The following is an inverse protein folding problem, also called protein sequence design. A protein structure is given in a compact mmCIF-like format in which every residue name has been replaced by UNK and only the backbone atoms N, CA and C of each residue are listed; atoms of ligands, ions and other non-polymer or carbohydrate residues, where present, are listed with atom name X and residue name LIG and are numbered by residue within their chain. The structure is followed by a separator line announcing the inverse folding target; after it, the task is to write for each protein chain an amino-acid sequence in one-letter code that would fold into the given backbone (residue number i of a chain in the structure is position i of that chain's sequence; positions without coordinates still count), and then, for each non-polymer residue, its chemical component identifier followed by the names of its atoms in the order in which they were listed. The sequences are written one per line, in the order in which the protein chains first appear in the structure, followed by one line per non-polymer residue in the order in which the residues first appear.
data_IF_298696366962
#
_entry.id   IF_298696366962
#
_cell.length_a   1.000
_cell.length_b   1.000
_cell.length_c   1.000
_cell.angle_alpha   90.00
_cell.angle_beta   90.00
_cell.angle_gamma   90.00
#
_symmetry.space_group_name_H-M   'P 1'
#
loop_
_entity.id
_entity.type
_entity.pdbx_description
1 polymer ?
#
# COMPACT_ATOMS: atom_id res chain seq x y z
N UNK A 1 1.43 -16.60 -15.25
CA UNK A 1 0.61 -15.03 -15.28
C UNK A 1 0.97 -13.62 -14.38
N UNK A 2 1.34 -12.76 -14.63
CA UNK A 2 2.14 -11.77 -13.55
C UNK A 2 0.80 -11.56 -13.20
N UNK A 3 1.00 -11.69 -11.22
CA UNK A 3 -0.06 -11.11 -10.32
C UNK A 3 0.07 -9.47 -10.79
N UNK A 4 -1.22 -9.10 -11.07
CA UNK A 4 -1.45 -7.85 -11.05
C UNK A 4 -1.99 -7.32 -9.75
N UNK A 5 -1.39 -6.37 -9.15
CA UNK A 5 -1.62 -5.93 -7.91
C UNK A 5 -2.15 -4.47 -8.46
N UNK A 6 -3.70 -4.36 -8.79
CA UNK A 6 -4.27 -3.05 -8.77
C UNK A 6 -4.59 -2.68 -7.35
N UNK A 7 -3.51 -1.76 -6.78
CA UNK A 7 -4.15 -0.79 -5.96
C UNK A 7 -4.95 0.11 -6.28
N UNK A 8 -6.21 0.21 -6.27
CA UNK A 8 -6.97 1.07 -7.17
C UNK A 8 -6.93 2.29 -5.83
N UNK A 9 -6.35 2.98 -5.99
CA UNK A 9 -6.20 4.37 -4.84
C UNK A 9 -7.69 5.72 -5.54
N UNK A 10 -8.98 4.86 -4.88
CA UNK A 10 -9.51 5.98 -4.95
C UNK A 10 -9.43 7.57 -4.42
N UNK A 11 -9.14 8.55 -5.19
CA UNK A 11 -8.93 10.10 -4.86
C UNK A 11 -10.34 10.82 -4.48
N UNK A 12 -10.44 11.01 -2.71
CA UNK A 12 -11.76 11.78 -2.27
C UNK A 12 -11.23 12.92 -1.92
N UNK A 13 -12.02 13.77 -2.34
CA UNK A 13 -11.96 15.52 -2.06
C UNK A 13 -12.87 15.43 -1.19
N UNK A 14 -12.55 16.94 0.03
CA UNK A 14 -13.29 18.07 0.64
C UNK A 14 -12.79 18.37 2.08
N UNK A 15 -13.63 19.27 2.31
CA UNK A 15 -13.22 20.70 2.95
C UNK A 15 -13.83 20.57 4.50
N UNK A 16 -12.60 21.38 5.80
CA UNK A 16 -13.12 22.44 6.48
C UNK A 16 -12.32 22.62 7.66
N UNK A 17 -11.38 22.93 7.82
CA UNK A 17 -11.10 23.83 8.86
C UNK A 17 -10.40 23.28 10.27
N UNK A 18 -9.36 23.87 10.37
CA UNK A 18 -8.71 24.25 11.87
C UNK A 18 -7.60 23.72 12.65
N UNK A 19 -6.20 23.86 12.90
CA UNK A 19 -4.85 22.58 13.07
C UNK A 19 -4.23 23.79 14.58
N UNK A 20 -3.57 23.21 15.07
CA UNK A 20 -2.61 23.48 16.20
C UNK A 20 -1.68 22.34 16.24
N UNK A 21 -0.44 22.65 16.11
CA UNK A 21 0.65 21.99 16.33
C UNK A 21 0.94 21.03 17.63
N UNK A 22 1.92 20.34 17.70
CA UNK A 22 2.27 19.62 19.05
C UNK A 22 3.43 18.53 18.58
N UNK A 23 4.41 18.64 19.04
CA UNK A 23 5.32 17.68 19.54
C UNK A 23 5.20 16.22 19.72
N UNK A 24 5.97 15.59 19.38
CA UNK A 24 5.22 14.21 19.32
C UNK A 24 5.87 13.49 20.51
N UNK A 25 4.26 13.43 21.78
CA UNK A 25 4.28 12.64 22.78
C UNK A 25 3.80 11.25 22.33
N UNK A 26 3.40 10.52 23.99
CA UNK A 26 3.56 9.33 23.96
C UNK A 26 2.21 8.92 23.17
N UNK A 27 2.36 7.90 21.96
CA UNK A 27 0.94 7.33 21.02
C UNK A 27 -0.03 7.50 22.04
N UNK A 28 -0.81 8.00 21.23
CA UNK A 28 -2.40 7.83 22.56
C UNK A 28 -3.09 6.80 22.30
N UNK A 29 -3.62 5.39 23.78
CA UNK A 29 -4.75 4.76 23.61
C UNK A 29 -5.47 4.77 22.43
N UNK A 30 -5.61 3.11 21.88
CA UNK A 30 -6.33 3.43 20.90
C UNK A 30 -5.34 3.75 19.35
N UNK A 31 -4.45 3.84 18.87
CA UNK A 31 -4.16 4.32 18.01
C UNK A 31 -3.96 3.23 16.98
N UNK A 32 -4.08 1.80 17.78
CA UNK A 32 -3.95 0.63 16.95
C UNK A 32 -5.74 -0.25 17.23
N UNK A 33 -6.27 -0.06 15.95
CA UNK A 33 -7.78 -0.46 16.27
C UNK A 33 -7.52 -1.50 15.10
N UNK A 34 -7.22 -3.12 15.21
CA UNK A 34 -7.21 -4.28 14.51
C UNK A 34 -8.01 -5.41 14.93
N UNK A 35 -8.98 -6.02 13.50
CA UNK A 35 -9.28 -6.82 13.82
C UNK A 35 -9.25 -8.09 12.55
N UNK A 36 -9.14 -9.73 13.40
CA UNK A 36 -8.87 -10.31 11.97
C UNK A 36 -9.92 -11.33 11.88
N UNK A 37 -10.37 -11.53 10.92
CA UNK A 37 -11.95 -12.10 10.49
C UNK A 37 -11.42 -13.18 9.39
N UNK A 38 -11.64 -14.43 9.84
CA UNK A 38 -11.13 -15.52 8.96
C UNK A 38 -12.52 -16.45 9.00
N UNK A 39 -14.30 -15.76 9.13
CA UNK A 39 -15.12 -16.65 9.18
C UNK A 39 -15.20 -16.76 8.10
N UNK A 40 -15.21 -16.27 6.45
CA UNK A 40 -15.50 -16.57 5.02
C UNK A 40 -14.28 -18.12 5.04
N UNK A 41 -13.01 -17.99 5.07
CA UNK A 41 -12.51 -18.89 5.16
C UNK A 41 -12.67 -20.12 5.48
N UNK A 42 -13.11 -20.10 6.45
CA UNK A 42 -13.59 -20.99 7.72
C UNK A 42 -14.82 -21.66 7.55
N UNK A 43 -15.21 -21.00 6.99
CA UNK A 43 -16.88 -21.71 6.23
C UNK A 43 -16.68 -22.23 4.65
N UNK A 44 -15.78 -21.64 4.06
CA UNK A 44 -15.47 -22.74 2.50
C UNK A 44 -14.57 -23.96 3.25
N UNK A 45 -14.04 -23.64 3.95
CA UNK A 45 -13.25 -25.22 4.40
C UNK A 45 -14.28 -26.17 4.90
N UNK A 46 -15.36 -25.85 5.80
CA UNK A 46 -16.70 -26.59 6.20
C UNK A 46 -17.02 -26.86 4.98
N UNK A 47 -17.50 -26.28 4.37
CA UNK A 47 -18.21 -26.76 2.80
C UNK A 47 -17.03 -28.11 2.43
N UNK A 48 -15.99 -27.86 2.14
CA UNK A 48 -14.84 -28.63 1.70
C UNK A 48 -15.02 -29.81 2.22
N UNK A 49 -14.88 -29.83 3.49
CA UNK A 49 -15.01 -31.32 4.46
C UNK A 49 -16.33 -32.06 4.71
N UNK A 50 -17.64 -31.11 4.73
CA UNK A 50 -18.67 -31.71 4.16
C UNK A 50 -18.96 -32.56 3.06
N UNK A 51 -18.22 -32.35 2.15
CA UNK A 51 -18.24 -32.86 0.68
C UNK A 51 -16.78 -34.01 0.70
N UNK A 52 -15.43 -33.75 1.30
CA UNK A 52 -15.33 -34.75 1.85
C UNK A 52 -15.84 -36.16 2.22
N UNK A 53 -16.73 -35.97 3.39
CA UNK A 53 -17.02 -37.17 3.82
C UNK A 53 -18.14 -37.42 3.20
N UNK A 54 -18.73 -37.09 2.17
CA UNK A 54 -19.53 -37.21 1.23
C UNK A 54 -20.98 -36.94 1.63
N UNK A 55 -20.88 -36.10 2.18
CA UNK A 55 -21.99 -35.44 2.79
C UNK A 55 -22.21 -33.84 1.31
N UNK A 56 -23.38 -33.89 1.34
CA UNK A 56 -23.47 -32.55 0.10
C UNK A 56 -23.89 -31.67 1.19
N UNK A 57 -23.21 -30.43 0.80
CA UNK A 57 -23.47 -28.94 1.54
C UNK A 57 -24.94 -28.23 1.93
N UNK A 58 -25.27 -28.00 2.97
CA UNK A 58 -26.73 -27.99 3.30
C UNK A 58 -26.65 -26.50 2.57
N UNK A 59 -27.72 -25.99 2.82
CA UNK A 59 -28.92 -24.40 2.28
C UNK A 59 -28.18 -23.77 3.85
N UNK A 60 -27.89 -24.15 4.99
CA UNK A 60 -27.30 -23.56 6.46
C UNK A 60 -25.81 -23.31 6.09
N UNK A 61 -24.80 -24.43 5.08
CA UNK A 61 -23.94 -23.81 4.75
C UNK A 61 -23.64 -22.90 4.20
N UNK A 62 -24.35 -22.75 2.89
CA UNK A 62 -24.63 -21.77 2.33
C UNK A 62 -24.97 -19.89 2.79
N UNK A 63 -25.59 -20.19 3.40
CA UNK A 63 -26.41 -19.42 4.43
C UNK A 63 -25.33 -18.32 5.25
N UNK A 64 -24.81 -19.44 6.17
CA UNK A 64 -23.19 -19.12 7.00
C UNK A 64 -22.62 -18.59 6.28
N UNK A 65 -21.82 -19.38 5.24
CA UNK A 65 -20.72 -18.76 4.08
C UNK A 65 -21.21 -17.31 3.49
N UNK A 66 -22.70 -16.80 3.18
CA UNK A 66 -22.66 -15.71 2.53
C UNK A 66 -22.95 -14.69 3.43
N UNK A 67 -23.41 -15.00 4.99
CA UNK A 67 -23.97 -14.15 6.09
C UNK A 67 -22.89 -13.55 6.78
N UNK A 68 -20.92 -13.72 5.88
CA UNK A 68 -20.08 -13.69 6.73
C UNK A 68 -19.69 -12.20 6.08
N UNK A 69 -19.10 -11.27 7.06
CA UNK A 69 -18.85 -9.78 6.79
C UNK A 69 -17.56 -9.85 5.90
N UNK A 70 -17.08 -10.55 5.52
CA UNK A 70 -16.05 -10.87 4.84
C UNK A 70 -16.22 -11.14 3.19
N UNK A 71 -17.23 -11.65 2.87
CA UNK A 71 -17.86 -12.31 2.16
C UNK A 71 -18.59 -11.16 1.40
N UNK A 72 -20.13 -10.41 2.18
CA UNK A 72 -20.50 -9.38 1.67
C UNK A 72 -19.36 -7.86 1.47
N UNK A 73 -18.54 -7.94 1.62
CA UNK A 73 -17.84 -6.58 1.92
C UNK A 73 -17.02 -6.99 0.03
N UNK A 74 -16.65 -8.52 0.13
CA UNK A 74 -15.82 -8.79 -1.01
C UNK A 74 -17.26 -8.36 -2.27
N UNK A 75 -18.01 -9.08 -1.71
CA UNK A 75 -19.27 -8.66 -3.12
C UNK A 75 -19.66 -7.42 -3.02
N UNK A 76 -19.45 -6.41 -2.48
CA UNK A 76 -19.62 -4.94 -2.27
C UNK A 76 -18.47 -4.29 -3.08
N UNK A 77 -17.49 -4.70 -2.59
CA UNK A 77 -15.71 -4.26 -4.01
C UNK A 77 -16.13 -4.95 -5.14
N UNK A 78 -16.65 -6.19 -5.65
CA UNK A 78 -16.69 -6.26 -6.85
C UNK A 78 -18.10 -5.73 -7.75
N UNK A 79 -18.79 -5.25 -6.70
CA UNK A 79 -20.17 -4.77 -7.79
C UNK A 79 -19.97 -2.99 -7.73
N UNK A 80 -18.93 -2.41 -6.91
CA UNK A 80 -18.41 -0.57 -6.91
C UNK A 80 -17.43 -1.04 -8.12
N UNK A 81 -16.71 -1.99 -9.07
CA UNK A 81 -16.16 -1.87 -9.58
C UNK A 81 -16.60 -2.75 -11.37
N UNK A 82 -18.25 -2.48 -11.31
CA UNK A 82 -18.50 -3.09 -12.43
C UNK A 82 -18.54 -4.35 -13.04
N UNK A 83 -17.78 -5.80 -11.64
CA UNK A 83 -17.45 -6.72 -12.24
C UNK A 83 -18.77 -7.89 -11.85
N UNK A 84 -18.78 -8.83 -12.83
CA UNK A 84 -19.98 -9.65 -12.42
C UNK A 84 -19.38 -10.68 -11.12
N UNK A 85 -19.91 -10.59 -10.04
CA UNK A 85 -19.67 -11.74 -9.16
C UNK A 85 -21.00 -12.09 -8.23
N UNK A 86 -21.35 -13.04 -9.17
CA UNK A 86 -22.38 -13.94 -8.20
C UNK A 86 -22.90 -14.96 -6.86
N UNK A 87 -23.15 -15.23 -6.67
CA UNK A 87 -23.33 -16.49 -5.80
C UNK A 87 -23.49 -17.82 -5.99
N UNK A 88 -24.10 -17.62 -7.26
CA UNK A 88 -23.76 -19.09 -7.98
C UNK A 88 -22.19 -19.48 -8.31
N UNK A 89 -21.40 -18.47 -9.25
CA UNK A 89 -20.26 -18.56 -9.23
C UNK A 89 -19.40 -18.98 -8.11
N UNK A 90 -19.65 -18.03 -7.38
CA UNK A 90 -18.89 -18.60 -5.76
C UNK A 90 -19.14 -19.94 -5.34
N UNK A 91 -20.41 -20.58 -5.30
CA UNK A 91 -20.35 -21.77 -5.44
C UNK A 91 -20.07 -22.41 -6.01
N UNK A 92 -20.18 -22.38 -7.86
CA UNK A 92 -19.14 -23.00 -8.55
C UNK A 92 -17.50 -22.94 -8.28
N UNK A 93 -17.31 -22.11 -7.51
CA UNK A 93 -15.37 -22.21 -7.30
C UNK A 93 -15.47 -23.35 -6.07
N UNK A 94 -16.17 -22.88 -5.10
CA UNK A 94 -16.30 -23.96 -3.78
C UNK A 94 -16.08 -25.03 -4.39
N UNK A 95 -17.04 -25.32 -5.03
CA UNK A 95 -17.64 -27.08 -5.49
C UNK A 95 -16.23 -27.56 -6.45
N UNK A 96 -15.37 -26.63 -7.09
CA UNK A 96 -14.46 -26.83 -7.88
C UNK A 96 -13.76 -28.10 -7.87
N UNK A 97 -12.79 -28.90 -8.24
CA UNK A 97 -12.46 -30.12 -7.88
C UNK A 97 -10.62 -29.70 -7.32
N UNK A 98 -9.96 -28.39 -8.14
CA UNK A 98 -9.41 -27.97 -7.91
C UNK A 98 -9.22 -27.25 -6.71
N UNK A 99 -9.88 -26.31 -5.97
CA UNK A 99 -10.13 -25.95 -4.82
C UNK A 99 -10.52 -27.21 -3.94
N UNK A 100 -11.09 -28.31 -4.01
CA UNK A 100 -10.92 -29.56 -2.96
C UNK A 100 -9.54 -29.98 -2.95
N UNK A 101 -8.90 -30.23 -4.01
CA UNK A 101 -7.48 -30.66 -4.07
C UNK A 101 -6.48 -30.28 -2.83
N UNK A 102 -6.88 -28.62 -2.68
CA UNK A 102 -6.01 -27.63 -1.88
C UNK A 102 -6.47 -27.68 -0.28
N UNK A 103 -7.78 -28.26 -0.39
CA UNK A 103 -8.58 -27.77 1.07
C UNK A 103 -6.86 -28.04 2.11
N UNK A 104 -6.52 -29.41 2.49
CA UNK A 104 -5.83 -29.10 3.39
C UNK A 104 -4.56 -28.65 3.75
N UNK A 105 -3.83 -28.63 2.05
CA UNK A 105 -3.26 -27.00 2.53
C UNK A 105 -3.53 -25.60 3.01
N UNK A 106 -4.54 -25.43 2.36
CA UNK A 106 -5.33 -24.24 3.13
C UNK A 106 -5.95 -23.78 4.59
N UNK A 107 -6.00 -25.24 5.16
CA UNK A 107 -6.52 -25.06 6.42
C UNK A 107 -5.04 -24.99 7.23
N UNK A 108 -4.33 -25.79 6.77
CA UNK A 108 -2.76 -25.52 7.50
C UNK A 108 -1.83 -23.86 7.56
N UNK A 109 -2.49 -23.22 6.36
CA UNK A 109 -2.27 -21.90 5.99
C UNK A 109 -2.88 -20.85 6.86
N UNK A 110 -4.32 -21.07 6.71
CA UNK A 110 -5.06 -20.39 7.97
C UNK A 110 -4.77 -20.61 9.77
N UNK A 111 -4.89 -21.57 9.75
CA UNK A 111 -4.31 -21.70 10.67
C UNK A 111 -2.82 -20.78 11.73
N UNK A 112 -1.89 -21.09 9.94
CA UNK A 112 -0.44 -20.55 10.28
C UNK A 112 -0.79 -18.92 10.85
N UNK A 113 -1.65 -18.52 9.42
CA UNK A 113 -1.79 -16.88 9.64
C UNK A 113 -2.80 -16.85 10.79
N UNK A 114 -3.99 -17.26 11.09
CA UNK A 114 -4.26 -17.30 12.73
C UNK A 114 -3.48 -16.66 13.94
N UNK A 115 -1.92 -17.19 13.56
CA UNK A 115 -1.14 -17.17 14.47
C UNK A 115 -0.16 -15.56 14.50
N UNK A 116 -0.19 -15.12 13.04
CA UNK A 116 0.64 -14.22 12.88
C UNK A 116 0.70 -13.21 14.03
N UNK A 117 1.70 -12.59 14.28
CA UNK A 117 1.58 -11.09 15.50
C UNK A 117 1.10 -9.85 14.25
N UNK A 118 -0.06 -9.76 14.18
CA UNK A 118 -0.11 -8.75 13.37
C UNK A 118 -0.24 -6.99 13.91
N UNK A 119 -0.18 -7.60 15.73
CA UNK A 119 -0.26 -6.40 16.05
C UNK A 119 1.23 -5.74 16.42
N UNK A 120 2.07 -6.58 16.48
CA UNK A 120 3.56 -5.99 16.05
C UNK A 120 3.45 -5.76 15.04
N UNK A 121 2.87 -6.43 13.79
CA UNK A 121 3.42 -5.54 12.60
C UNK A 121 2.88 -4.18 12.25
N UNK A 122 1.88 -3.77 13.02
CA UNK A 122 1.27 -2.23 13.63
C UNK A 122 2.27 -1.52 14.07
N UNK A 123 2.83 -2.57 15.55
CA UNK A 123 3.59 -1.42 15.96
C UNK A 123 5.04 -1.39 15.23
N UNK A 124 5.29 -2.06 14.29
CA UNK A 124 6.81 -1.97 14.01
C UNK A 124 6.11 -0.73 12.86
N UNK A 125 5.77 -0.38 12.20
CA UNK A 125 5.30 1.05 11.37
C UNK A 125 5.02 2.04 11.89
N UNK A 126 4.57 2.23 13.39
CA UNK A 126 3.92 3.18 13.80
C UNK A 126 5.07 4.70 14.44
N UNK A 127 6.51 4.16 13.91
CA UNK A 127 7.35 5.35 14.44
C UNK A 127 7.30 5.71 12.69
N UNK A 128 6.87 5.07 11.68
CA UNK A 128 7.02 6.10 10.43
C UNK A 128 5.90 6.53 10.19
N UNK A 129 4.80 6.65 11.27
CA UNK A 129 3.93 7.27 10.83
C UNK A 129 3.85 8.76 11.79
N UNK A 130 2.82 9.95 11.08
CA UNK A 130 3.02 10.99 12.00
C UNK A 130 1.98 10.70 13.24
N UNK A 131 2.27 11.23 14.59
CA UNK A 131 1.63 11.12 15.88
C UNK A 131 -0.21 10.76 16.00
N UNK A 132 -1.06 11.94 15.03
CA UNK A 132 -1.87 12.42 14.86
C UNK A 132 -2.67 11.02 14.52
N UNK A 133 -2.12 9.95 13.14
CA UNK A 133 -2.41 8.64 12.74
C UNK A 133 -2.70 7.81 13.14
N UNK A 134 -3.82 7.52 12.72
CA UNK A 134 -4.52 6.24 13.87
C UNK A 134 -5.08 5.01 12.35
N UNK A 135 -4.26 3.82 12.76
CA UNK A 135 -4.42 2.65 12.38
C UNK A 135 -5.99 1.70 12.74
N UNK A 136 -7.08 1.99 12.17
CA UNK A 136 -8.49 1.11 12.20
C UNK A 136 -8.99 0.50 11.17
N UNK A 137 -8.22 -0.86 11.16
CA UNK A 137 -8.48 -1.85 9.89
C UNK A 137 -8.77 -3.30 10.42
N UNK A 138 -9.74 -3.97 9.27
CA UNK A 138 -10.12 -5.35 9.62
C UNK A 138 -8.77 -6.43 8.55
N UNK A 139 -8.63 -7.17 9.15
CA UNK A 139 -7.88 -8.12 7.72
C UNK A 139 -8.49 -9.50 7.62
N UNK A 140 -8.87 -9.71 6.30
CA UNK A 140 -9.45 -10.59 6.02
C UNK A 140 -8.75 -12.22 5.10
N UNK A 141 -7.97 -12.99 5.36
CA UNK A 141 -7.74 -14.10 4.99
C UNK A 141 -9.35 -14.49 4.06
N UNK A 142 -9.07 -14.25 2.69
CA UNK A 142 -9.98 -15.05 1.79
C UNK A 142 -9.60 -16.80 1.07
N UNK A 143 -10.34 -17.43 0.97
CA UNK A 143 -10.54 -18.52 -0.21
C UNK A 143 -11.58 -18.00 -1.33
N UNK A 144 -11.40 -17.24 -2.56
CA UNK A 144 -11.92 -16.41 -3.43
C UNK A 144 -11.28 -17.09 -4.91
N UNK A 145 -12.31 -17.03 -5.95
CA UNK A 145 -11.66 -16.90 -7.11
C UNK A 145 -10.59 -16.60 -7.82
N UNK A 146 -10.41 -15.11 -7.18
CA UNK A 146 -9.00 -14.40 -7.70
C UNK A 146 -8.21 -14.67 -6.73
N UNK A 147 -6.82 -14.47 -7.26
CA UNK A 147 -5.83 -14.92 -6.62
C UNK A 147 -5.07 -13.64 -6.58
N UNK A 148 -5.26 -12.62 -5.50
CA UNK A 148 -5.28 -11.43 -5.63
C UNK A 148 -5.31 -10.55 -4.31
N UNK A 149 -5.12 -9.66 -3.95
CA UNK A 149 -5.10 -9.05 -2.44
C UNK A 149 -5.00 -8.13 -2.32
N UNK A 150 -5.19 -7.02 -1.46
CA UNK A 150 -6.25 -5.84 -2.09
C UNK A 150 -6.91 -5.05 -0.63
N UNK A 151 -6.87 -3.44 -0.58
CA UNK A 151 -7.46 -2.74 0.68
C UNK A 151 -8.62 -2.26 -0.25
N UNK A 152 -9.62 -2.18 0.91
CA UNK A 152 -10.53 -1.69 0.28
C UNK A 152 -11.56 -0.79 1.34
N UNK A 153 -12.49 0.23 1.08
CA UNK A 153 -13.42 1.08 2.10
C UNK A 153 -12.29 1.75 2.58
N UNK A 154 -11.10 2.54 2.22
CA UNK A 154 -9.94 3.17 2.74
C UNK A 154 -10.17 4.51 3.50
N UNK A 155 -11.91 4.96 3.06
CA UNK A 155 -12.59 6.57 4.36
C UNK A 155 -13.33 6.29 5.29
N UNK A 156 -14.31 4.95 5.14
CA UNK A 156 -14.56 4.65 6.32
C UNK A 156 -14.30 3.70 6.99
N UNK A 157 -14.10 2.46 6.80
CA UNK A 157 -13.95 0.80 7.56
C UNK A 157 -12.57 0.18 6.86
N UNK A 158 -11.59 0.42 6.72
CA UNK A 158 -10.71 -0.10 5.60
C UNK A 158 -10.41 -1.65 5.81
N UNK A 159 -10.54 -2.61 5.15
CA UNK A 159 -10.27 -3.65 5.16
C UNK A 159 -9.05 -4.34 4.33
N UNK A 160 -8.15 -4.72 4.68
CA UNK A 160 -7.20 -5.81 3.92
C UNK A 160 -7.77 -7.21 3.37
N UNK A 161 -7.78 -7.25 2.65
CA UNK A 161 -8.35 -8.98 2.18
C UNK A 161 -7.41 -9.46 1.13
N UNK A 162 -6.48 -10.83 2.13
CA UNK A 162 -5.56 -11.55 1.36
C UNK A 162 -6.19 -12.56 1.12
N UNK A 163 -5.57 -13.28 -0.02
CA UNK A 163 -6.11 -14.25 -0.99
C UNK A 163 -5.15 -15.42 -0.09
N UNK A 164 -5.95 -16.26 0.91
CA UNK A 164 -5.15 -17.49 1.30
C UNK A 164 -4.47 -18.45 0.39
N UNK A 165 -2.72 -18.37 0.26
CA UNK A 165 -1.68 -18.70 -0.25
C UNK A 165 -0.91 -19.48 0.24
N UNK A 166 -1.00 -20.60 0.04
CA UNK A 166 -0.26 -21.65 0.79
C UNK A 166 1.47 -21.82 0.47
N UNK A 167 1.34 -20.95 -0.21
CA UNK A 167 3.02 -20.41 -0.66
C UNK A 167 3.85 -19.53 -0.01
N UNK A 168 2.90 -18.70 0.75
CA UNK A 168 3.38 -17.50 1.66
C UNK A 168 3.16 -18.06 3.09
N UNK A 169 4.45 -17.63 3.71
CA UNK A 169 4.23 -17.97 5.22
C UNK A 169 3.96 -17.09 5.87
N UNK A 170 3.48 -17.18 7.18
CA UNK A 170 2.81 -16.04 7.97
C UNK A 170 3.82 -14.66 8.15
N UNK A 171 4.63 -14.80 8.35
CA UNK A 171 5.81 -13.69 8.25
C UNK A 171 5.75 -12.65 7.36
N UNK A 172 5.84 -13.36 6.00
CA UNK A 172 5.52 -12.08 4.47
C UNK A 172 3.91 -11.61 4.81
N UNK A 173 3.00 -12.49 5.44
CA UNK A 173 1.88 -11.59 5.66
C UNK A 173 1.67 -10.66 6.90
N UNK A 174 2.45 -10.67 7.75
CA UNK A 174 2.68 -9.68 9.03
C UNK A 174 3.41 -8.65 7.79
N UNK A 175 4.60 -8.73 7.20
CA UNK A 175 5.17 -7.79 6.29
C UNK A 175 4.19 -7.01 5.46
N UNK A 176 3.17 -7.88 4.63
CA UNK A 176 2.49 -7.26 3.86
C UNK A 176 0.81 -6.60 4.40
N UNK A 177 0.21 -6.87 5.89
CA UNK A 177 -0.50 -6.17 6.67
C UNK A 177 0.06 -4.67 7.14
N UNK A 178 1.70 -5.12 7.37
CA UNK A 178 2.14 -3.60 7.99
C UNK A 178 2.50 -2.61 7.03
N UNK A 179 2.80 -3.33 4.96
CA UNK A 179 2.68 -1.93 4.75
C UNK A 179 1.19 -1.55 4.02
N UNK A 180 -0.12 -2.39 4.06
CA UNK A 180 -0.94 -1.70 4.15
C UNK A 180 -1.41 -0.96 5.18
N UNK A 181 -1.29 -1.16 6.32
CA UNK A 181 -1.40 -0.24 7.80
C UNK A 181 -1.27 1.32 7.27
N UNK A 182 0.33 0.67 6.70
CA UNK A 182 0.96 2.43 6.49
C UNK A 182 0.40 3.49 5.57
N UNK A 183 0.01 2.45 4.70
CA UNK A 183 -1.19 3.74 4.16
C UNK A 183 -2.34 4.02 4.47
N UNK A 184 -2.60 3.18 5.56
CA UNK A 184 -4.25 3.32 6.16
C UNK A 184 -3.82 4.53 7.23
N UNK A 185 -2.44 4.39 8.13
CA UNK A 185 -2.09 5.26 9.41
C UNK A 185 -2.21 6.62 8.09
N UNK A 186 -1.56 6.79 7.35
CA UNK A 186 -1.14 7.59 6.08
C UNK A 186 -2.98 8.74 5.73
N UNK A 187 -3.69 7.55 5.30
CA UNK A 187 -4.90 7.97 4.91
C UNK A 187 -5.66 8.64 6.04
N UNK A 188 -5.51 8.35 7.21
CA UNK A 188 -6.34 8.95 8.56
C UNK A 188 -5.79 10.13 8.36
N UNK A 189 -4.96 10.86 8.24
CA UNK A 189 -4.87 11.78 8.64
C UNK A 189 -5.86 13.25 7.83
N UNK A 190 -6.24 12.73 6.75
CA UNK A 190 -7.75 13.28 6.17
C UNK A 190 -7.15 15.03 5.50
N UNK A 191 -7.66 15.70 6.05
CA UNK A 191 -8.06 16.77 6.20
C UNK A 191 -6.73 17.76 5.77
N UNK A 192 -5.94 17.34 6.87
CA UNK A 192 -4.95 17.70 7.52
C UNK A 192 -3.22 17.64 6.38
N UNK A 193 -3.80 16.70 5.46
CA UNK A 193 -3.13 15.91 4.18
C UNK A 193 -3.17 17.10 3.03
N UNK A 194 -4.34 17.25 2.63
CA UNK A 194 -5.10 18.28 2.18
C UNK A 194 -4.67 19.87 1.74
N UNK A 195 -4.79 20.00 3.30
CA UNK A 195 -4.62 21.36 3.80
C UNK A 195 -2.97 22.30 3.43
N UNK A 196 -2.05 20.84 2.95
CA UNK A 196 -0.57 21.31 2.97
C UNK A 196 -0.48 21.89 1.54
N UNK A 197 -1.15 21.60 0.23
CA UNK A 197 -1.37 21.60 -0.73
C UNK A 197 -2.13 22.30 -1.62
N UNK A 198 -3.04 22.98 -0.88
CA UNK A 198 -4.38 24.02 -1.21
C UNK A 198 -3.88 25.59 -2.00
N UNK A 199 -2.68 25.30 -1.43
CA UNK A 199 -2.31 27.21 -2.37
C UNK A 199 -1.38 26.68 -3.43
N UNK A 200 -0.95 25.40 -3.54
CA UNK A 200 -0.61 25.36 -5.21
C UNK A 200 -0.99 25.80 -5.96
N UNK A 201 -0.42 26.31 -6.96
CA UNK A 201 -1.21 26.66 -8.54
C UNK A 201 -1.35 24.85 -9.00
N UNK A 202 -2.45 24.38 -9.80
CA UNK A 202 -3.31 23.39 -10.16
C UNK A 202 -2.56 22.69 -10.39
N UNK A 203 -1.36 22.63 -11.87
CA UNK A 203 -0.46 21.72 -12.39
C UNK A 203 0.54 21.56 -11.61
N UNK A 204 1.10 22.71 -10.41
CA UNK A 204 1.74 22.59 -8.94
C UNK A 204 1.28 21.04 -8.06
N UNK A 205 0.16 21.22 -8.15
CA UNK A 205 -0.97 20.69 -6.91
C UNK A 205 -1.01 19.09 -7.77
N UNK A 206 -1.32 19.31 -9.33
CA UNK A 206 -1.35 17.79 -9.69
C UNK A 206 -0.17 16.97 -9.51
N UNK A 207 0.94 17.41 -10.01
CA UNK A 207 2.56 17.40 -9.71
C UNK A 207 2.95 16.59 -8.54
N UNK A 208 2.31 17.13 -7.29
CA UNK A 208 2.70 17.30 -5.57
C UNK A 208 1.22 16.04 -5.44
N UNK A 209 0.54 15.60 -5.87
CA UNK A 209 -0.37 14.47 -5.95
C UNK A 209 0.11 13.19 -6.28
N UNK A 210 0.85 13.38 -7.51
CA UNK A 210 1.86 12.38 -7.63
C UNK A 210 3.05 11.65 -7.06
N UNK A 211 3.65 13.13 -6.50
CA UNK A 211 5.21 12.72 -5.39
C UNK A 211 4.19 11.62 -4.44
N UNK A 212 3.25 12.20 -4.21
CA UNK A 212 2.10 10.99 -2.79
C UNK A 212 2.31 9.73 -3.57
N UNK A 213 2.60 9.08 -5.22
CA UNK A 213 2.99 7.98 -5.56
C UNK A 213 3.99 7.17 -4.31
N UNK A 214 4.78 8.31 -4.18
CA UNK A 214 6.32 7.36 -3.53
C UNK A 214 6.09 6.74 -2.04
N UNK A 215 4.84 7.23 -1.76
CA UNK A 215 4.10 6.02 -0.64
C UNK A 215 4.26 4.77 -0.68
N UNK A 216 4.53 4.32 -1.94
CA UNK A 216 4.32 2.76 -2.02
C UNK A 216 6.19 2.31 -1.34
N UNK A 217 6.60 2.91 -1.99
CA UNK A 217 8.43 2.56 -1.64
C UNK A 217 8.75 3.45 0.00
N UNK A 218 7.86 4.14 0.71
CA UNK A 218 8.00 4.33 2.19
C UNK A 218 6.97 3.00 3.05
N UNK A 219 6.10 2.85 2.07
CA UNK A 219 5.53 1.55 3.21
C UNK A 219 6.75 0.09 3.55
N UNK A 220 7.30 -0.06 2.08
CA UNK A 220 8.09 -0.89 1.69
C UNK A 220 9.43 -0.80 3.26
N UNK A 221 10.04 0.58 3.20
CA UNK A 221 10.89 0.65 4.21
C UNK A 221 10.08 0.46 5.63
N UNK A 222 8.84 0.94 6.20
CA UNK A 222 8.31 0.79 6.92
C UNK A 222 8.09 -0.29 7.78
N UNK A 223 7.47 -1.06 6.73
CA UNK A 223 7.06 -2.63 6.45
C UNK A 223 7.92 -3.57 6.87
N UNK A 224 9.28 -3.39 6.25
CA UNK A 224 10.60 -3.17 6.57
C UNK A 224 11.18 -3.49 7.95
N UNK A 225 10.65 -2.65 9.03
CA UNK A 225 11.54 -1.87 10.04
C UNK A 225 12.45 -0.54 10.32
N UNK A 226 12.83 -0.50 9.56
CA UNK A 226 14.32 -0.23 9.44
C UNK A 226 15.09 0.01 8.53
N UNK A 227 16.09 0.71 7.63
CA UNK A 227 16.85 0.93 6.87
C UNK A 227 18.20 0.00 6.70
N UNK A 228 18.33 -0.79 7.71
CA UNK A 228 18.65 -1.67 7.95
C UNK A 228 18.23 -2.97 7.81
N UNK A 229 17.32 -3.44 7.49
CA UNK A 229 16.71 -4.65 6.84
C UNK A 229 16.18 -4.31 5.39
N UNK A 230 16.12 -5.62 4.89
CA UNK A 230 15.86 -5.69 3.40
C UNK A 230 14.24 -5.97 3.25
N UNK A 231 13.78 -5.05 2.50
CA UNK A 231 12.29 -4.87 2.37
C UNK A 231 11.95 -6.81 2.04
N UNK A 232 12.72 -7.18 1.65
CA UNK A 232 12.09 -8.53 1.37
C UNK A 232 12.78 -9.59 1.70
N UNK A 233 12.90 -9.04 3.22
CA UNK A 233 13.74 -10.50 3.86
C UNK A 233 12.92 -11.57 4.25
N UNK A 234 11.65 -11.03 3.80
CA UNK A 234 10.54 -12.80 4.19
C UNK A 234 9.80 -13.04 3.06
N UNK A 235 10.05 -12.20 2.19
CA UNK A 235 9.48 -12.81 0.90
C UNK A 235 10.02 -13.72 -0.16
N UNK A 236 9.49 -14.42 -0.82
CA UNK A 236 10.15 -15.64 -1.94
C UNK A 236 11.50 -14.77 -2.64
N UNK A 237 12.10 -15.61 -2.86
CA UNK A 237 13.93 -15.14 -3.58
C UNK A 237 13.82 -14.34 -4.86
N UNK A 238 12.36 -14.91 -5.65
CA UNK A 238 12.12 -14.56 -6.85
C UNK A 238 12.19 -12.45 -6.87
N UNK A 239 11.32 -12.73 -5.79
CA UNK A 239 10.71 -11.51 -5.36
C UNK A 239 11.69 -10.30 -5.30
N UNK A 240 12.60 -10.93 -4.27
CA UNK A 240 13.61 -10.15 -3.38
C UNK A 240 14.70 -10.03 -4.74
N UNK A 241 14.93 -11.15 -5.79
CA UNK A 241 15.93 -11.00 -6.80
C UNK A 241 15.65 -10.10 -8.16
N UNK A 242 14.25 -9.69 -8.17
CA UNK A 242 13.74 -8.88 -8.81
C UNK A 242 13.77 -7.41 -8.40
N UNK A 243 13.33 -7.05 -6.94
CA UNK A 243 13.76 -6.06 -6.30
C UNK A 243 15.17 -5.59 -6.47
N UNK A 244 15.90 -6.48 -6.21
CA UNK A 244 17.48 -6.08 -6.79
C UNK A 244 17.87 -5.39 -8.06
N UNK A 245 17.15 -6.17 -8.67
CA UNK A 245 17.66 -5.36 -10.30
C UNK A 245 16.96 -4.29 -10.62
N UNK A 246 15.54 -4.45 -10.17
CA UNK A 246 15.03 -2.90 -10.31
C UNK A 246 15.71 -1.49 -9.41
N UNK A 247 16.06 -1.85 -8.38
CA UNK A 247 17.11 -0.80 -7.57
C UNK A 247 18.33 -0.83 -8.15
N UNK A 248 18.61 -1.37 -8.81
CA UNK A 248 20.04 -1.01 -9.96
C UNK A 248 19.31 0.21 -10.55
N UNK A 249 18.44 -0.02 -11.11
CA UNK A 249 18.02 1.01 -12.10
C UNK A 249 17.42 2.37 -12.07
N UNK A 250 17.55 2.56 -10.21
CA UNK A 250 17.41 3.87 -9.63
C UNK A 250 17.23 5.24 -10.05
N UNK A 251 18.82 5.19 -10.72
CA UNK A 251 18.96 6.94 -11.43
C UNK A 251 18.04 7.22 -12.29
N UNK A 252 18.09 5.96 -13.41
CA UNK A 252 17.19 5.91 -14.81
C UNK A 252 15.72 6.25 -14.27
N UNK A 253 14.97 5.87 -13.24
CA UNK A 253 13.88 5.64 -13.01
C UNK A 253 13.53 6.51 -12.26
N UNK A 254 14.67 7.41 -11.37
CA UNK A 254 14.63 8.87 -10.91
C UNK A 254 14.28 10.11 -12.11
N UNK A 255 14.99 10.30 -13.30
CA UNK A 255 15.11 10.57 -14.23
C UNK A 255 13.48 10.13 -15.24
N UNK A 256 13.21 9.49 -15.30
CA UNK A 256 11.92 8.87 -16.05
C UNK A 256 10.66 9.67 -15.22
N UNK A 257 10.75 9.41 -13.84
CA UNK A 257 9.33 9.96 -13.04
C UNK A 257 9.63 11.50 -13.09
N UNK A 258 10.69 12.00 -13.19
CA UNK A 258 11.19 13.39 -13.23
C UNK A 258 10.41 13.99 -14.41
N UNK A 259 10.83 13.55 -15.53
CA UNK A 259 10.55 13.58 -16.59
C UNK A 259 8.99 13.83 -16.61
N UNK A 260 7.81 13.24 -16.17
CA UNK A 260 6.65 12.94 -16.12
C UNK A 260 6.16 13.84 -15.54
N UNK A 261 6.95 14.42 -14.24
CA UNK A 261 6.14 15.15 -12.87
C UNK A 261 6.32 16.85 -13.67
N UNK A 262 7.75 16.81 -14.26
CA UNK A 262 7.38 18.23 -15.20
C UNK A 262 6.75 18.10 -16.64
N UNK A 263 6.19 17.11 -17.27
CA UNK A 263 5.17 16.83 -18.12
C UNK A 263 3.99 17.40 -17.44
N UNK A 264 3.54 17.19 -16.46
CA UNK A 264 2.43 17.68 -15.19
C UNK A 264 2.58 19.11 -15.35
N UNK A 265 3.26 19.62 -14.54
CA UNK A 265 3.90 20.79 -13.99
C UNK A 265 4.07 22.22 -15.50
N UNK A 266 4.44 21.34 -16.80
CA UNK A 266 4.22 22.40 -17.90
C UNK A 266 3.00 21.33 -18.44
N UNK A 267 2.13 21.15 -18.39
CA UNK A 267 0.68 21.08 -18.99
C UNK A 267 1.08 20.49 -20.18
N UNK A 268 1.87 19.14 -20.50
CA UNK A 268 1.67 18.65 -21.55
C UNK A 268 1.17 17.54 -21.68
N UNK A 269 0.27 17.26 -20.23
CA UNK A 269 -0.76 16.43 -20.24
C UNK A 269 -1.81 17.29 -19.29
N UNK A 270 -2.87 17.27 -19.84
CA UNK A 270 -3.93 18.30 -19.58
C UNK A 270 -5.01 17.72 -18.58
N UNK A 271 -5.49 16.44 -19.13
CA UNK A 271 -6.63 15.70 -18.46
C UNK A 271 -6.31 14.72 -17.50
N UNK A 272 -7.11 14.72 -16.81
CA UNK A 272 -6.41 13.69 -14.95
C UNK A 272 -6.58 12.24 -15.62
N UNK A 273 -6.86 11.89 -16.55
CA UNK A 273 -6.92 10.47 -17.45
C UNK A 273 -5.96 10.02 -17.95
N UNK A 274 -4.76 11.31 -19.09
CA UNK A 274 -3.89 11.16 -19.42
C UNK A 274 -2.61 11.12 -18.41
N UNK A 275 -2.98 11.69 -17.79
CA UNK A 275 -2.02 12.25 -16.20
C UNK A 275 -2.06 10.53 -15.98
N UNK A 276 -3.15 9.87 -15.23
CA UNK A 276 -3.12 8.82 -14.55
C UNK A 276 -2.54 7.67 -15.10
N UNK A 277 -3.01 7.52 -16.56
CA UNK A 277 -2.72 6.70 -17.46
C UNK A 277 -1.10 6.20 -17.48
N UNK A 278 -0.30 7.42 -17.69
CA UNK A 278 1.13 7.45 -17.83
C UNK A 278 1.18 7.09 -16.47
N UNK A 279 1.15 7.75 -15.25
CA UNK A 279 1.62 7.36 -14.07
C UNK A 279 1.40 6.00 -13.44
N UNK A 280 0.68 5.47 -13.62
CA UNK A 280 0.32 4.02 -13.79
C UNK A 280 1.00 3.20 -14.45
N UNK A 281 2.09 3.46 -15.15
CA UNK A 281 2.88 2.75 -15.73
C UNK A 281 4.13 2.30 -14.72
N UNK A 282 4.18 3.87 -14.10
CA UNK A 282 5.31 3.84 -12.88
C UNK A 282 5.02 2.48 -11.89
N UNK A 283 3.93 2.16 -11.62
CA UNK A 283 3.62 0.96 -10.14
C UNK A 283 3.77 -0.45 -10.79
N UNK A 284 3.71 -1.00 -12.08
CA UNK A 284 4.19 -1.94 -12.11
C UNK A 284 3.53 -3.49 -11.18
N UNK A 285 4.68 -4.43 -11.04
CA UNK A 285 4.55 -5.33 -10.09
C UNK A 285 5.04 -4.65 -8.48
N UNK A 286 6.57 -4.01 -8.55
CA UNK A 286 6.98 -3.15 -7.93
C UNK A 286 8.04 -2.33 -8.96
N UNK A 287 7.60 -1.40 -9.19
CA UNK A 287 8.09 -0.37 -10.29
C UNK A 287 8.48 1.11 -9.70
N UNK A 288 9.01 2.03 -10.51
CA UNK A 288 9.61 3.34 -10.26
C UNK A 288 9.13 3.90 -8.71
N UNK A 289 7.74 3.51 -8.73
CA UNK A 289 7.36 4.72 -7.70
C UNK A 289 7.49 3.92 -5.95
N UNK A 290 7.86 2.44 -6.12
CA UNK A 290 7.91 1.70 -4.95
C UNK A 290 9.71 2.22 -4.93
N UNK A 291 10.47 1.73 -5.80
CA UNK A 291 12.16 1.42 -5.26
C UNK A 291 12.45 3.07 -5.54
N UNK A 292 12.03 4.06 -6.45
CA UNK A 292 12.93 5.43 -6.07
C UNK A 292 12.23 5.81 -4.39
N UNK A 293 11.24 5.93 -4.55
CA UNK A 293 10.06 6.21 -2.88
C UNK A 293 11.11 5.75 -1.95
N UNK A 294 11.19 4.55 -1.86
CA UNK A 294 12.23 3.09 -1.08
C UNK A 294 13.73 4.01 -1.05
N UNK A 295 14.26 4.28 -1.99
CA UNK A 295 16.12 4.81 -1.90
C UNK A 295 15.89 6.01 -1.28
N UNK A 296 14.69 7.06 -1.94
CA UNK A 296 14.71 8.21 -1.45
C UNK A 296 14.42 8.52 0.21
N UNK A 297 13.71 7.59 0.40
CA UNK A 297 12.99 7.42 1.74
C UNK A 297 14.34 6.61 2.72
N UNK A 298 15.39 5.79 2.35
CA UNK A 298 15.98 5.47 3.21
C UNK A 298 17.30 6.26 3.02
N UNK A 299 17.73 7.18 2.25
CA UNK A 299 18.57 7.92 1.91
C UNK A 299 18.47 9.41 3.00
N UNK A 300 16.80 9.74 3.31
CA UNK A 300 16.76 10.62 4.15
C UNK A 300 16.83 10.31 5.62
N UNK A 301 16.15 8.95 5.57
CA UNK A 301 16.20 8.62 7.19
C UNK A 301 17.66 8.76 7.75
N UNK A 302 19.20 7.67 6.65
CA UNK A 302 20.65 7.41 7.02
C UNK A 302 20.51 9.02 7.23
N UNK A 303 20.35 10.44 6.57
CA UNK A 303 20.75 11.29 6.64
C UNK A 303 20.52 11.91 7.36
N UNK A 304 19.56 12.25 8.23
CA UNK A 304 18.61 13.17 8.63
C UNK A 304 17.93 13.04 10.18
N UNK A 305 17.99 11.33 10.07
CA UNK A 305 16.80 10.47 10.74
C UNK A 305 15.37 10.64 10.44
N UNK A 306 14.54 9.47 11.35
CA UNK A 306 13.41 8.67 10.73
C UNK A 306 12.49 10.11 11.18
N UNK A 307 12.06 11.23 11.92
CA UNK A 307 11.47 12.82 11.83
C UNK A 307 11.39 13.30 10.79
N UNK A 308 12.67 13.50 9.99
CA UNK A 308 12.56 13.88 9.22
C UNK A 308 11.78 13.79 7.86
N UNK A 309 12.24 12.05 8.18
CA UNK A 309 11.58 11.24 7.26
C UNK A 309 9.80 11.17 6.64
N UNK A 310 9.63 11.21 8.67
CA UNK A 310 7.83 11.04 8.76
C UNK A 310 7.44 12.31 8.10
N UNK A 311 8.24 13.78 8.65
CA UNK A 311 7.84 14.97 7.90
C UNK A 311 7.73 14.70 6.45
N UNK A 312 8.83 14.67 5.87
CA UNK A 312 8.62 14.55 4.39
C UNK A 312 7.55 13.70 3.71
N UNK A 313 6.96 12.56 4.49
CA UNK A 313 6.06 11.81 4.19
C UNK A 313 4.81 12.20 4.07
N UNK A 314 4.36 13.20 4.89
CA UNK A 314 3.28 14.04 5.16
C UNK A 314 3.57 15.19 4.08
N UNK A 315 4.58 15.90 4.11
CA UNK A 315 4.83 17.15 2.87
C UNK A 315 5.26 16.95 2.02
N UNK A 316 4.89 16.42 0.71
CA UNK A 316 5.44 15.84 -0.43
C UNK A 316 6.50 17.23 -1.06
N UNK A 317 6.06 18.39 -0.51
CA UNK A 317 7.21 19.76 -1.14
C UNK A 317 8.05 19.48 -0.21
N UNK A 318 8.53 18.93 0.53
CA UNK A 318 9.59 18.69 1.25
C UNK A 318 10.64 17.70 1.13
N UNK A 319 9.50 16.40 0.23
CA UNK A 319 10.49 15.28 0.05
C UNK A 319 11.58 15.11 -0.86
N UNK A 320 11.53 16.04 -2.25
CA UNK A 320 12.47 16.45 -3.25
C UNK A 320 13.87 16.98 -2.87
N UNK A 321 13.50 18.42 -2.11
CA UNK A 321 14.77 18.80 -1.63
C UNK A 321 15.23 18.11 -0.56
N UNK A 322 14.59 17.88 -0.13
CA UNK A 322 15.35 17.40 1.60
C UNK A 322 16.34 15.72 0.77
N UNK A 323 15.58 14.90 0.04
CA UNK A 323 16.49 13.86 -0.37
C UNK A 323 17.75 14.30 -1.27
N UNK A 324 17.53 15.60 -2.02
CA UNK A 324 18.68 15.99 -2.42
C UNK A 324 19.55 16.95 -1.97
N UNK A 325 19.43 17.22 -0.70
CA UNK A 325 20.29 17.43 0.40
C UNK A 325 21.05 16.16 0.50
N UNK A 326 20.43 14.95 0.62
CA UNK A 326 20.71 13.65 1.51
C UNK A 326 21.51 13.34 0.59
N UNK A 327 21.33 13.14 -0.48
CA UNK A 327 21.25 12.72 -1.97
C UNK A 327 23.26 13.40 -2.45
N UNK A 328 23.32 14.62 -2.33
CA UNK A 328 24.44 15.27 -2.08
C UNK A 328 25.31 15.12 -1.45
N UNK A 329 25.36 14.71 -0.18
CA UNK A 329 26.28 14.51 1.16
C UNK A 329 26.56 12.62 1.21
N UNK A 330 25.80 12.31 0.28
CA UNK A 330 26.18 10.71 0.39
C UNK A 330 26.75 10.92 -1.45
N UNK A 331 27.11 11.65 -2.15
CA UNK A 331 27.36 11.77 -3.42
C UNK A 331 29.17 12.03 -3.52
N UNK A 332 29.52 12.96 -2.30
CA UNK A 332 30.59 13.52 -1.88
C UNK A 332 31.27 12.48 -0.90
N UNK A 333 30.89 11.31 -1.08
CA UNK A 333 31.51 10.05 0.20
C UNK A 333 31.62 8.59 -0.75
N UNK A 334 31.53 8.89 -1.59
CA UNK A 334 31.12 7.33 -3.06
C UNK A 334 31.28 7.48 -4.33
N UNK A 335 31.82 6.23 -4.86
CA UNK A 335 31.86 5.84 -6.17
C UNK A 335 30.74 5.93 -6.79
N UNK A 336 29.37 5.73 -6.48
CA UNK A 336 28.03 5.70 -7.40
C UNK A 336 27.19 7.07 -6.70
N UNK A 337 27.62 7.66 -7.87
CA UNK A 337 26.59 8.64 -7.73
C UNK A 337 25.26 8.79 -8.01
N UNK A 338 24.47 9.19 -6.62
CA UNK A 338 22.49 9.41 -6.69
C UNK A 338 22.19 10.50 -7.21
N UNK A 339 21.20 10.22 -8.77
CA UNK A 339 20.43 11.19 -9.41
C UNK A 339 19.64 12.14 -8.41
N UNK A 340 19.65 13.50 -8.83
CA UNK A 340 18.96 14.37 -8.18
C UNK A 340 17.64 14.54 -9.24
N UNK A 341 16.96 15.14 -8.25
CA UNK A 341 16.14 15.95 -8.77
C UNK A 341 16.24 17.41 -9.32
N UNK A 342 15.53 18.19 -10.27
CA UNK A 342 15.73 19.07 -10.96
C UNK A 342 15.46 20.25 -10.29
N UNK A 343 16.23 21.52 -9.96
CA UNK A 343 15.85 22.94 -9.20
C UNK A 343 14.19 23.02 -10.12
N UNK A 344 14.13 22.97 -11.00
CA UNK A 344 12.91 23.55 -12.03
C UNK A 344 11.69 22.59 -10.92
N UNK A 345 11.37 21.50 -10.95
CA UNK A 345 10.50 20.35 -10.70
C UNK A 345 11.04 20.99 -8.86
N UNK A 346 11.77 21.14 -8.39
CA UNK A 346 11.64 21.23 -6.58
C UNK A 346 11.31 22.80 -6.60
N UNK A 347 11.43 23.56 -7.58
CA UNK A 347 10.71 25.06 -7.24
C UNK A 347 9.53 25.57 -7.27
N UNK A 348 9.15 24.29 -8.70
CA UNK A 348 7.32 24.47 -8.88
C UNK A 348 6.49 23.29 -7.29
N UNK A 349 6.92 22.79 -6.79
CA UNK A 349 6.46 22.01 -5.99
C UNK A 349 6.32 23.15 -4.01
N UNK A 350 7.31 23.66 -4.51
CA UNK A 350 7.14 24.66 -3.50
C UNK A 350 6.50 26.31 -3.44
N UNK A 351 5.60 25.93 -4.76
CA UNK A 351 4.96 27.30 -4.48
C UNK A 351 5.71 28.55 -5.43
N UNK A 352 6.89 28.56 -5.71
CA UNK A 352 7.73 29.09 -6.50
C UNK A 352 7.24 29.62 -7.96
N UNK A 353 6.48 30.73 -8.39
CA UNK A 353 5.93 31.26 -9.54
C UNK A 353 7.03 31.63 -10.02
N UNK A 354 7.84 30.47 -10.70
CA UNK A 354 8.23 31.98 -11.96
C UNK A 354 7.68 32.28 -12.54
N UNK A 355 7.44 34.15 -12.41
CA UNK A 355 7.74 35.36 -12.71
C UNK A 355 8.51 35.24 -14.11
N UNK A 356 8.44 34.31 -14.94
CA UNK A 356 9.27 34.91 -16.48
C UNK A 356 8.87 36.23 -16.81
#
# INVERSE_FOLDING_TARGET
MPIRWQVILTTALLTGAGSHLSAQGPLPDGAIQLSFDASEAEAVLGILDARASGTAPSDADWQKLFSTEPYLRLEKREASMHRPFTRDEFKAFVLSPGLAEKAASLRTTLESWKGADLKAAARRILPYLPAQARIRTKVFPMIKPKTNSFVFDMESDPAIFLYLDPALPASKIENTVAHEMHHIGFASLGEASDALLKDLAPPAKAAAEWVGAFGEGFAMLAAAGGVDVHPHSVSPAADRARWDRDMAHFNADLKSVEAFLLEVVHQKRKTKEEISEKAFTFFGIQGPWYTVGYQMAVCIERQFGRAVLVECMSDPRKLLPTYNRAALEQNKKGDKPLALWSQELVNALAGGSSKS
#
